data_IF_965302149258
#
_entry.id   IF_965302149258
#
_cell.length_a   1.000
_cell.length_b   1.000
_cell.length_c   1.000
_cell.angle_alpha   90.00
_cell.angle_beta   90.00
_cell.angle_gamma   90.00
#
_symmetry.space_group_name_H-M   'P 1'
#
loop_
_entity.id
_entity.type
_entity.pdbx_description
1 polymer ?
#
# COMPACT_ATOMS: atom_id res chain seq x y z
N UNK A 1 39.86 49.87 -49.82
CA UNK A 1 40.14 48.52 -49.80
C UNK A 1 40.69 47.76 -48.32
N UNK A 2 40.17 47.27 -47.32
CA UNK A 2 40.11 46.72 -46.04
C UNK A 2 40.55 47.62 -45.13
N UNK A 3 40.30 47.46 -43.43
CA UNK A 3 38.71 46.42 -43.12
C UNK A 3 38.53 46.91 -41.46
N UNK A 4 37.56 47.20 -40.76
CA UNK A 4 37.65 47.64 -39.37
C UNK A 4 36.15 46.88 -38.97
N UNK A 5 36.31 46.07 -38.03
CA UNK A 5 35.10 45.09 -37.55
C UNK A 5 34.47 45.84 -36.21
N UNK A 6 32.84 45.34 -36.22
CA UNK A 6 32.42 45.45 -35.21
C UNK A 6 32.76 44.49 -33.56
N UNK A 7 32.64 45.18 -32.64
CA UNK A 7 33.08 44.08 -31.24
C UNK A 7 31.77 44.03 -30.82
N UNK A 8 31.49 43.18 -29.80
CA UNK A 8 30.53 42.52 -28.69
C UNK A 8 29.81 41.73 -29.45
N UNK A 9 29.39 40.48 -28.57
CA UNK A 9 28.99 40.50 -27.04
C UNK A 9 28.95 38.81 -27.12
N UNK A 10 29.70 38.53 -25.84
CA UNK A 10 29.41 37.00 -25.26
C UNK A 10 29.99 36.85 -23.44
N UNK A 11 29.55 37.26 -22.95
CA UNK A 11 29.88 37.32 -21.65
C UNK A 11 29.43 36.32 -20.89
N UNK A 12 30.08 35.00 -20.38
CA UNK A 12 29.17 33.63 -19.71
C UNK A 12 30.26 33.55 -18.96
N UNK A 13 29.85 33.73 -17.11
CA UNK A 13 30.05 32.35 -16.63
C UNK A 13 28.89 32.47 -15.37
N UNK A 14 28.51 30.84 -14.47
CA UNK A 14 28.47 30.72 -14.21
C UNK A 14 27.34 30.82 -12.73
N UNK A 15 26.08 30.23 -12.90
CA UNK A 15 25.00 29.54 -12.04
C UNK A 15 25.92 29.59 -11.06
N UNK A 16 25.36 29.94 -9.92
CA UNK A 16 25.26 29.14 -8.71
C UNK A 16 24.14 29.46 -7.74
N UNK A 17 22.82 28.75 -7.94
CA UNK A 17 21.83 29.05 -7.25
C UNK A 17 21.93 27.78 -6.51
N UNK A 18 22.51 28.65 -5.50
CA UNK A 18 21.99 27.39 -3.65
C UNK A 18 20.59 27.28 -3.32
N UNK A 19 19.83 25.98 -3.82
CA UNK A 19 18.61 25.61 -3.74
C UNK A 19 18.69 25.54 -1.81
N UNK A 20 17.95 25.90 -1.23
CA UNK A 20 18.09 25.21 0.14
C UNK A 20 17.31 23.61 0.29
N UNK A 21 18.10 22.96 0.96
CA UNK A 21 17.52 21.19 0.86
C UNK A 21 16.59 21.50 1.83
N UNK A 22 15.19 21.79 1.50
CA UNK A 22 14.06 21.69 2.76
C UNK A 22 14.45 19.93 2.80
N UNK A 23 14.29 20.04 4.01
CA UNK A 23 13.74 18.48 4.76
C UNK A 23 12.64 18.05 4.76
N UNK A 24 12.34 17.34 3.51
CA UNK A 24 10.92 16.75 3.84
C UNK A 24 11.03 16.33 5.13
N UNK A 25 10.43 16.78 6.06
CA UNK A 25 9.46 16.12 7.59
C UNK A 25 8.41 15.27 6.98
N UNK A 26 9.50 14.00 7.23
CA UNK A 26 8.81 12.81 6.82
C UNK A 26 6.93 12.69 8.24
N UNK A 27 6.18 13.07 7.36
CA UNK A 27 5.29 12.98 7.94
C UNK A 27 4.51 11.43 8.57
N UNK A 28 5.05 11.00 9.29
CA UNK A 28 4.74 9.36 9.31
C UNK A 28 3.51 9.72 10.13
N UNK A 29 2.41 9.87 8.81
CA UNK A 29 1.13 9.55 8.77
C UNK A 29 0.69 7.80 8.93
N UNK A 30 0.08 7.07 9.61
CA UNK A 30 -0.22 5.92 10.26
C UNK A 30 -0.04 5.51 8.20
N UNK A 31 0.50 4.35 8.74
CA UNK A 31 0.97 3.70 7.05
C UNK A 31 -0.22 2.82 6.50
N UNK A 32 -1.12 3.31 6.21
CA UNK A 32 -2.56 2.68 5.78
C UNK A 32 -1.92 1.62 4.42
N UNK A 33 -1.93 0.45 4.44
CA UNK A 33 -1.68 -0.76 3.87
C UNK A 33 -2.64 -0.99 2.95
N UNK A 34 -2.69 -1.51 1.53
CA UNK A 34 -4.31 -2.04 0.73
C UNK A 34 -3.58 -3.17 0.42
N UNK A 35 -4.94 -4.48 0.48
CA UNK A 35 -4.87 -5.61 -0.33
C UNK A 35 -5.97 -5.67 -0.64
N UNK A 36 -5.47 -6.32 -2.09
CA UNK A 36 -6.64 -6.92 -2.76
C UNK A 36 -6.47 -8.15 -3.92
N UNK A 37 -7.60 -8.95 -4.09
CA UNK A 37 -7.05 -10.37 -4.69
C UNK A 37 -6.80 -10.01 -6.38
N UNK A 38 -6.81 -10.91 -6.53
CA UNK A 38 -6.62 -11.15 -8.11
C UNK A 38 -8.17 -10.44 -9.28
N UNK A 39 -8.94 -9.83 -8.67
CA UNK A 39 -10.19 -9.36 -9.29
C UNK A 39 -10.33 -7.90 -8.63
N UNK A 40 -11.12 -7.27 -9.50
CA UNK A 40 -11.65 -6.06 -9.23
C UNK A 40 -13.39 -5.89 -9.11
N UNK A 41 -13.82 -7.06 -8.82
CA UNK A 41 -14.97 -7.39 -8.73
C UNK A 41 -15.40 -7.28 -7.67
N UNK A 42 -16.20 -5.98 -6.86
CA UNK A 42 -16.75 -5.72 -5.76
C UNK A 42 -16.19 -4.76 -5.21
N UNK A 43 -14.83 -4.20 -5.45
CA UNK A 43 -13.68 -3.75 -4.70
C UNK A 43 -14.83 -2.29 -4.58
N UNK A 44 -13.68 -1.62 -3.06
CA UNK A 44 -14.21 -0.33 -2.40
C UNK A 44 -13.14 0.41 -2.24
N UNK A 45 -11.79 -0.54 -1.99
CA UNK A 45 -10.61 0.47 -1.57
C UNK A 45 -9.50 0.68 -2.36
N UNK A 46 -9.11 -0.12 -3.40
CA UNK A 46 -8.25 -0.16 -4.16
C UNK A 46 -8.94 -0.13 -5.97
N UNK A 47 -8.18 0.46 -6.62
CA UNK A 47 -8.69 0.46 -8.45
C UNK A 47 -7.80 -0.70 -9.41
N UNK A 48 -6.80 -1.32 -8.51
CA UNK A 48 -6.07 -2.55 -9.04
C UNK A 48 -6.39 -3.73 -8.42
N UNK A 49 -5.82 -4.65 -9.14
CA UNK A 49 -5.77 -5.85 -8.67
C UNK A 49 -4.38 -6.04 -7.81
N UNK A 50 -4.08 -7.03 -6.54
CA UNK A 50 -2.92 -7.19 -5.75
C UNK A 50 -2.03 -8.15 -6.49
N UNK A 51 -0.47 -7.96 -6.03
CA UNK A 51 0.18 -8.25 -6.30
C UNK A 51 1.22 -8.25 -5.59
N UNK A 52 1.59 -9.21 -4.89
CA UNK A 52 2.79 -9.29 -3.70
C UNK A 52 4.22 -9.21 -4.14
N UNK A 53 4.55 -9.24 -5.38
CA UNK A 53 6.01 -9.20 -5.98
C UNK A 53 6.36 -7.45 -6.42
N UNK A 54 5.10 -7.08 -6.99
CA UNK A 54 5.15 -5.87 -7.42
C UNK A 54 4.49 -4.58 -6.58
N UNK A 55 3.51 -5.02 -6.18
CA UNK A 55 2.18 -4.01 -5.31
C UNK A 55 3.51 -3.42 -4.19
N UNK A 56 3.25 -2.11 -3.92
CA UNK A 56 4.09 -1.36 -2.78
C UNK A 56 3.12 -1.32 -1.44
N UNK A 57 1.68 -1.75 -1.58
CA UNK A 57 0.66 -1.76 -0.78
C UNK A 57 -0.12 -0.27 -0.54
N UNK A 58 -0.21 0.57 -1.50
CA UNK A 58 -0.65 1.18 -1.82
C UNK A 58 -1.97 1.01 -2.70
N UNK A 59 -3.18 1.88 -2.13
CA UNK A 59 -4.30 1.85 -2.92
C UNK A 59 -4.66 1.32 -4.62
N UNK A 60 -3.25 2.11 -5.58
CA UNK A 60 -2.96 1.45 -6.44
C UNK A 60 -1.97 0.79 -7.31
N UNK A 61 -1.19 0.25 -6.18
CA UNK A 61 -0.68 -1.29 -6.39
C UNK A 61 -0.36 -2.05 -5.20
N UNK A 62 -1.93 -2.76 -4.89
CA UNK A 62 -2.23 -3.50 -3.67
C UNK A 62 -1.37 -4.86 -3.37
N UNK A 63 -1.03 -5.23 -2.07
CA UNK A 63 -0.32 -6.38 -1.64
C UNK A 63 -1.84 -7.42 -2.44
N UNK A 64 -1.67 -8.66 -3.25
CA UNK A 64 -2.36 -9.72 -3.46
C UNK A 64 -2.92 -10.46 -1.76
N UNK A 65 -2.06 -10.28 -1.17
CA UNK A 65 -2.53 -11.61 0.08
C UNK A 65 -2.15 -10.49 1.64
N UNK A 66 -3.24 -10.36 2.51
CA UNK A 66 -3.12 -10.00 3.79
C UNK A 66 -1.52 -10.46 4.43
N UNK A 67 -0.78 -11.85 4.32
CA UNK A 67 0.18 -11.96 4.66
C UNK A 67 1.51 -10.95 4.48
N UNK A 68 1.59 -10.73 2.93
CA UNK A 68 2.62 -9.99 2.73
C UNK A 68 2.12 -7.89 3.03
N UNK A 69 0.70 -7.59 3.57
CA UNK A 69 0.80 -6.85 4.03
C UNK A 69 1.26 -6.68 5.57
N UNK A 70 0.94 -7.89 6.38
CA UNK A 70 1.47 -7.71 7.48
C UNK A 70 3.03 -8.37 8.09
N UNK A 71 3.75 -8.73 6.87
CA UNK A 71 4.89 -8.63 6.67
C UNK A 71 5.79 -6.93 6.93
N UNK A 72 4.88 -6.48 5.79
CA UNK A 72 5.38 -5.01 5.60
C UNK A 72 4.78 -3.66 6.56
N UNK A 73 3.78 -4.18 7.39
CA UNK A 73 3.20 -3.42 8.61
C UNK A 73 4.00 -2.73 9.13
N UNK A 74 4.45 -1.88 9.94
CA UNK A 74 5.43 -1.13 10.43
C UNK A 74 4.84 -1.49 12.06
N UNK A 75 5.71 -0.47 12.85
CA UNK A 75 5.54 -1.19 14.25
C UNK A 75 4.83 -0.29 15.18
N UNK A 76 4.30 0.74 14.49
CA UNK A 76 2.86 1.43 14.84
C UNK A 76 1.98 0.90 14.36
N UNK A 77 0.83 1.57 15.36
CA UNK A 77 -0.71 0.83 14.57
C UNK A 77 -1.08 1.04 13.39
N UNK A 78 -1.62 -0.13 12.64
CA UNK A 78 -1.43 0.03 11.28
C UNK A 78 -2.71 -0.07 11.03
N UNK A 79 -3.87 0.30 9.62
CA UNK A 79 -4.92 0.03 9.18
C UNK A 79 -4.37 -0.77 8.19
N UNK A 80 -5.16 -1.85 7.49
CA UNK A 80 -5.08 -2.57 6.51
C UNK A 80 -6.52 -2.94 5.94
N UNK A 81 -6.47 -2.05 4.53
CA UNK A 81 -7.92 -2.28 3.81
C UNK A 81 -7.76 -3.08 3.23
N UNK A 82 -8.73 -4.23 3.28
CA UNK A 82 -8.77 -5.32 2.32
C UNK A 82 -9.96 -5.39 1.37
N UNK A 83 -9.89 -5.54 -0.15
CA UNK A 83 -11.21 -5.85 -0.85
C UNK A 83 -12.06 -6.69 -0.79
N UNK A 84 -13.06 -6.99 -1.56
CA UNK A 84 -13.49 -8.04 -1.62
C UNK A 84 -12.67 -9.08 -2.04
N UNK A 85 -13.01 -10.24 -1.88
CA UNK A 85 -12.76 -11.56 -2.14
C UNK A 85 -12.32 -12.54 -1.20
N UNK A 86 -12.10 -14.14 -2.00
CA UNK A 86 -11.82 -15.29 -0.53
C UNK A 86 -10.40 -15.31 -0.91
N UNK A 87 -9.66 -15.25 0.24
CA UNK A 87 -8.17 -15.02 0.78
C UNK A 87 -8.08 -16.61 0.83
N UNK A 88 -7.15 -17.66 0.30
CA UNK A 88 -6.78 -18.92 0.71
C UNK A 88 -5.56 -19.20 1.46
N UNK A 89 -5.85 -17.96 2.95
CA UNK A 89 -4.81 -17.66 3.57
C UNK A 89 -5.51 -17.82 5.23
N UNK A 90 -4.55 -17.89 6.30
CA UNK A 90 -4.66 -18.05 7.75
C UNK A 90 -3.73 -16.80 8.23
N UNK A 91 -4.30 -16.19 9.01
CA UNK A 91 -4.28 -14.74 9.83
C UNK A 91 -3.83 -15.11 10.90
N UNK A 92 -2.54 -14.89 11.19
CA UNK A 92 -2.11 -14.33 12.92
C UNK A 92 -1.66 -13.35 12.94
N UNK A 93 -2.51 -12.45 13.89
CA UNK A 93 -2.03 -11.19 14.67
C UNK A 93 -1.08 -11.50 15.34
N UNK A 94 0.30 -10.57 15.26
CA UNK A 94 1.12 -10.60 16.13
C UNK A 94 1.75 -9.53 16.26
N UNK A 95 0.82 -8.38 15.52
CA UNK A 95 1.56 -6.89 15.64
C UNK A 95 0.39 -5.91 16.23
N UNK A 96 0.30 -4.36 16.25
CA UNK A 96 -0.82 -3.47 16.39
C UNK A 96 -1.24 -3.32 15.33
N UNK A 97 -2.47 -4.43 14.57
CA UNK A 97 -2.76 -3.88 13.34
C UNK A 97 -4.57 -4.10 13.36
N UNK A 98 -5.00 -3.31 12.76
CA UNK A 98 -6.30 -3.46 12.12
C UNK A 98 -6.73 -3.59 11.21
N UNK A 99 -7.55 -5.29 10.89
CA UNK A 99 -7.95 -5.41 9.62
C UNK A 99 -9.26 -4.97 9.40
N UNK A 100 -9.78 -4.64 8.05
CA UNK A 100 -11.08 -3.46 7.60
C UNK A 100 -10.82 -4.13 6.38
N UNK A 101 -12.30 -5.27 5.98
CA UNK A 101 -12.84 -5.53 5.08
C UNK A 101 -13.63 -4.44 4.50
N UNK A 102 -13.74 -4.86 2.69
CA UNK A 102 -14.48 -3.87 2.54
C UNK A 102 -16.05 -3.97 2.45
N UNK A 103 -16.61 -4.62 2.77
CA UNK A 103 -17.93 -5.78 3.12
C UNK A 103 -17.99 -6.65 3.91
N UNK A 104 -19.28 -7.05 4.47
CA UNK A 104 -19.60 -8.35 5.32
C UNK A 104 -20.62 -9.19 4.02
N UNK A 105 -20.22 -10.71 4.95
CA UNK A 105 -21.02 -11.53 4.39
C UNK A 105 -22.71 -11.32 4.18
N UNK A 106 -22.88 -10.69 5.20
CA UNK A 106 -24.46 -10.57 5.24
C UNK A 106 -25.09 -9.01 5.21
N UNK A 107 -24.22 -7.74 5.18
CA UNK A 107 -24.91 -6.72 4.36
C UNK A 107 -24.65 -6.42 3.24
N UNK A 108 -23.53 -7.14 2.65
CA UNK A 108 -22.43 -6.73 1.56
C UNK A 108 -22.09 -7.74 1.04
N UNK A 109 -22.56 -8.83 0.43
CA UNK A 109 -22.02 -10.12 0.25
C UNK A 109 -20.72 -10.57 -0.76
N UNK A 110 -21.32 -9.24 -1.77
CA UNK A 110 -20.44 -8.41 -3.41
C UNK A 110 -19.16 -7.80 -3.02
N UNK A 111 -19.15 -7.37 -1.59
CA UNK A 111 -17.94 -7.00 -1.51
C UNK A 111 -17.26 -7.27 0.07
N UNK A 112 -17.71 -8.61 0.05
CA UNK A 112 -16.95 -9.28 1.37
C UNK A 112 -15.43 -9.85 0.92
N UNK A 113 -15.03 -9.37 2.29
CA UNK A 113 -13.86 -10.19 2.17
C UNK A 113 -14.10 -11.41 3.01
N UNK A 114 -13.44 -12.43 2.66
CA UNK A 114 -13.80 -13.94 3.25
C UNK A 114 -12.10 -14.88 3.42
N UNK A 115 -11.73 -15.05 4.69
CA UNK A 115 -10.79 -16.11 4.95
C UNK A 115 -11.12 -17.84 4.98
N UNK A 116 -10.38 -17.97 3.65
CA UNK A 116 -11.06 -19.67 3.66
C UNK A 116 -9.90 -20.59 3.82
N UNK A 117 -9.08 -19.83 4.50
CA UNK A 117 -7.24 -20.95 4.72
C UNK A 117 -7.88 -22.20 5.45
N UNK A 118 -8.96 -22.19 6.22
CA UNK A 118 -9.46 -24.03 6.66
C UNK A 118 -8.84 -23.86 8.34
N UNK A 119 -9.41 -25.45 8.63
CA UNK A 119 -8.83 -25.34 9.56
C UNK A 119 -7.60 -26.16 10.93
N UNK A 120 -6.74 -25.17 11.54
CA UNK A 120 -5.52 -26.29 11.38
C UNK A 120 -5.65 -27.62 12.12
N UNK A 121 -5.17 -28.35 12.07
CA UNK A 121 -5.65 -29.73 13.19
C UNK A 121 -6.17 -29.34 14.36
N UNK A 122 -7.11 -29.66 15.42
CA UNK A 122 -7.37 -29.33 16.57
C UNK A 122 -6.92 -28.98 17.94
N UNK A 123 -5.42 -28.98 17.90
CA UNK A 123 -5.10 -28.42 19.20
C UNK A 123 -5.02 -27.01 19.78
N UNK A 124 -5.36 -26.37 18.41
CA UNK A 124 -4.78 -24.91 18.69
C UNK A 124 -6.00 -24.02 18.48
N UNK A 125 -7.37 -24.00 18.13
CA UNK A 125 -8.70 -23.81 18.24
C UNK A 125 -9.22 -23.41 19.58
N UNK A 126 -8.69 -22.38 20.23
CA UNK A 126 -9.30 -21.75 21.82
C UNK A 126 -10.87 -21.27 20.93
N UNK A 127 -11.89 -22.04 21.20
CA UNK A 127 -13.15 -21.65 21.22
C UNK A 127 -13.85 -20.30 22.38
N UNK A 128 -13.90 -19.55 21.68
CA UNK A 128 -14.42 -17.93 21.69
C UNK A 128 -15.76 -18.64 22.42
N UNK A 129 -16.07 -18.84 24.10
CA UNK A 129 -17.21 -18.72 24.21
C UNK A 129 -17.50 -17.69 24.41
N UNK A 130 -18.73 -17.30 23.80
CA UNK A 130 -19.26 -16.05 23.67
C UNK A 130 -20.27 -16.16 24.89
#
# INVERSE_FOLDING_TARGET
MKASVPFSTLLLPALLAASPLTSAQAQTSAAVLYVNDGSTSGDVFTTAVGNDGTGDGSAAAPFATVARALAQAGPTTQTIFIDAGTYAERIALNKPVSLQGAGTATAQPASATIFDGGLLPAATQTSEAG
#
